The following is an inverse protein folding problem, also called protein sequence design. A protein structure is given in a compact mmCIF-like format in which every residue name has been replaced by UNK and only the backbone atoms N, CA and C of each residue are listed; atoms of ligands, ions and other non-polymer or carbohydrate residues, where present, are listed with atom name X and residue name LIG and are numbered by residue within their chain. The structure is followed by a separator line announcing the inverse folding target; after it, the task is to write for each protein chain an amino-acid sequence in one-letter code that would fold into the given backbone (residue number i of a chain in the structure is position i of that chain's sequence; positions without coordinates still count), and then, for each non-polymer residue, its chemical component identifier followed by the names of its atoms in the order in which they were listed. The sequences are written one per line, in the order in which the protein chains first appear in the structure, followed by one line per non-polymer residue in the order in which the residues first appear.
data_IF_175669784349
#
_entry.id   IF_175669784349
#
_cell.length_a   1.000
_cell.length_b   1.000
_cell.length_c   1.000
_cell.angle_alpha   90.00
_cell.angle_beta   90.00
_cell.angle_gamma   90.00
#
_symmetry.space_group_name_H-M   'P 1'
#
loop_
_entity.id
_entity.type
_entity.pdbx_description
1 polymer ?
#
# COMPACT_ATOMS: atom_id res chain seq x y z
N UNK A 1 -20.15 -18.85 -9.56
CA UNK A 1 -20.74 -18.55 -8.11
C UNK A 1 -20.09 -19.56 -6.74
N UNK A 2 -19.64 -19.10 -6.43
CA UNK A 2 -19.06 -19.92 -5.42
C UNK A 2 -20.20 -20.57 -4.08
N UNK A 3 -20.41 -21.75 -3.64
CA UNK A 3 -21.46 -21.29 -2.42
C UNK A 3 -21.29 -20.75 -1.45
N UNK A 4 -22.81 -20.03 -0.82
CA UNK A 4 -22.74 -19.34 -0.11
C UNK A 4 -22.14 -19.80 1.63
N UNK A 5 -21.42 -18.70 1.90
CA UNK A 5 -20.58 -18.79 3.26
C UNK A 5 -21.58 -19.19 4.23
N UNK A 6 -21.10 -20.64 5.15
CA UNK A 6 -22.02 -21.26 6.25
C UNK A 6 -21.35 -21.18 7.51
N UNK A 7 -21.66 -20.45 8.52
CA UNK A 7 -21.17 -20.38 9.89
C UNK A 7 -21.70 -21.64 11.00
N UNK A 8 -20.86 -22.54 11.08
CA UNK A 8 -20.66 -23.48 11.67
C UNK A 8 -20.40 -23.38 13.42
N UNK A 9 -20.08 -22.58 13.77
CA UNK A 9 -19.13 -22.37 15.37
C UNK A 9 -18.82 -21.08 15.75
N UNK A 10 -18.24 -20.46 16.54
CA UNK A 10 -18.53 -19.12 17.49
C UNK A 10 -17.84 -19.61 18.78
N UNK A 11 -16.33 -19.04 18.72
CA UNK A 11 -15.65 -19.21 20.10
C UNK A 11 -14.84 -17.76 20.74
N UNK A 12 -15.58 -17.39 21.60
CA UNK A 12 -16.51 -17.80 22.74
C UNK A 12 -18.00 -17.27 22.14
N UNK A 13 -19.10 -18.35 22.68
CA UNK A 13 -20.64 -17.93 22.71
C UNK A 13 -21.02 -17.01 22.76
N UNK A 14 -20.56 -16.65 23.90
CA UNK A 14 -21.20 -15.10 25.11
C UNK A 14 -19.75 -14.44 25.30
N UNK A 15 -20.14 -13.05 25.28
CA UNK A 15 -19.22 -11.83 26.05
C UNK A 15 -19.39 -10.22 25.56
N UNK A 16 -19.00 -9.86 26.21
CA UNK A 16 -18.95 -8.35 26.35
C UNK A 16 -18.69 -7.55 24.99
N UNK A 17 -19.58 -6.39 24.76
CA UNK A 17 -18.65 -5.69 23.31
C UNK A 17 -17.08 -5.83 23.64
N UNK A 18 -16.67 -5.94 22.17
CA UNK A 18 -15.32 -6.22 21.90
C UNK A 18 -14.76 -7.28 21.87
N UNK A 19 -14.99 -8.46 22.38
CA UNK A 19 -14.76 -9.63 22.98
C UNK A 19 -14.61 -10.38 21.51
N UNK A 20 -13.31 -10.83 21.12
CA UNK A 20 -12.20 -11.44 20.19
C UNK A 20 -13.36 -13.13 20.03
N UNK A 21 -13.96 -13.18 19.06
CA UNK A 21 -14.54 -13.97 18.68
C UNK A 21 -13.94 -15.20 17.46
N UNK A 22 -13.79 -15.93 17.55
CA UNK A 22 -13.56 -17.10 16.37
C UNK A 22 -14.70 -17.43 15.45
N UNK A 23 -14.85 -17.33 14.60
CA UNK A 23 -15.70 -18.12 13.67
C UNK A 23 -15.76 -18.82 12.86
N UNK A 24 -16.40 -20.00 12.80
CA UNK A 24 -15.61 -21.27 11.99
C UNK A 24 -16.82 -22.12 10.97
N UNK A 25 -16.38 -22.04 10.16
CA UNK A 25 -17.55 -22.15 8.84
C UNK A 25 -16.92 -23.07 7.58
N UNK A 26 -17.94 -22.89 6.53
CA UNK A 26 -17.28 -23.45 5.43
C UNK A 26 -17.74 -22.12 4.44
N UNK A 27 -17.09 -22.10 3.61
CA UNK A 27 -16.75 -21.33 2.35
C UNK A 27 -16.75 -19.81 3.08
N UNK A 28 -16.22 -19.42 4.00
CA UNK A 28 -15.94 -18.19 4.55
C UNK A 28 -14.74 -17.44 3.70
N UNK A 29 -14.83 -17.52 1.93
CA UNK A 29 -13.92 -16.87 1.21
C UNK A 29 -12.47 -17.18 1.06
N UNK A 30 -12.12 -17.16 -0.44
CA UNK A 30 -11.32 -18.02 -0.90
C UNK A 30 -9.68 -16.82 -0.89
N UNK A 31 -10.24 -15.81 -0.34
CA UNK A 31 -8.87 -14.69 0.14
C UNK A 31 -9.84 -13.54 0.68
N UNK A 32 -8.36 -12.75 1.87
CA UNK A 32 -9.17 -11.67 2.29
C UNK A 32 -9.71 -10.48 1.69
N UNK A 33 -9.73 -10.36 0.38
CA UNK A 33 -10.24 -9.42 -0.29
C UNK A 33 -11.49 -10.02 -0.54
N UNK A 34 -11.97 -11.08 -0.51
CA UNK A 34 -12.96 -11.99 -0.77
C UNK A 34 -14.23 -11.34 0.42
N UNK A 35 -13.87 -11.30 1.54
CA UNK A 35 -14.72 -10.75 3.01
C UNK A 35 -15.02 -9.38 2.53
N UNK A 36 -16.59 -9.45 2.30
CA UNK A 36 -16.57 -8.16 2.65
C UNK A 36 -18.00 -7.16 3.61
N UNK A 37 -18.34 -8.25 3.64
CA UNK A 37 -19.20 -8.17 5.00
C UNK A 37 -19.69 -9.07 6.83
N UNK A 38 -19.40 -8.64 7.35
CA UNK A 38 -19.40 -9.50 8.90
C UNK A 38 -20.23 -9.02 9.48
N UNK A 39 -21.77 -9.19 9.77
CA UNK A 39 -22.53 -9.00 11.02
C UNK A 39 -22.20 -10.01 12.00
N UNK A 40 -22.53 -9.52 13.86
CA UNK A 40 -22.42 -10.33 14.70
C UNK A 40 -23.73 -9.59 15.42
N UNK A 41 -24.89 -10.49 15.98
CA UNK A 41 -26.18 -9.96 16.55
C UNK A 41 -26.21 -8.80 15.80
N UNK A 42 -26.67 -8.32 14.62
CA UNK A 42 -26.90 -7.32 13.87
C UNK A 42 -25.63 -5.79 13.80
N UNK A 43 -24.76 -5.91 14.44
CA UNK A 43 -23.89 -4.96 14.75
C UNK A 43 -22.61 -5.56 13.25
N UNK A 44 -22.77 -4.13 12.19
CA UNK A 44 -20.89 -4.08 11.42
C UNK A 44 -20.37 -4.25 12.47
N UNK A 45 -19.21 -5.78 11.92
CA UNK A 45 -17.76 -6.10 12.34
C UNK A 45 -17.02 -6.13 11.33
N UNK A 46 -16.93 -5.74 10.13
CA UNK A 46 -16.17 -5.86 9.19
C UNK A 46 -14.00 -5.29 9.77
N UNK A 47 -14.77 -4.29 9.94
CA UNK A 47 -13.40 -3.36 10.12
C UNK A 47 -12.55 -4.01 11.16
N UNK A 48 -13.13 -4.78 12.65
CA UNK A 48 -12.16 -6.13 12.89
C UNK A 48 -11.91 -7.42 12.84
N UNK A 49 -12.27 -7.58 11.43
CA UNK A 49 -12.44 -8.83 10.93
C UNK A 49 -11.45 -9.08 10.03
N UNK A 50 -10.74 -10.36 10.99
CA UNK A 50 -9.49 -10.77 10.19
C UNK A 50 -9.63 -12.38 9.55
N UNK A 51 -9.66 -12.19 8.52
CA UNK A 51 -9.96 -13.34 7.11
C UNK A 51 -8.44 -14.20 7.65
N UNK A 52 -9.07 -15.65 7.90
CA UNK A 52 -7.55 -16.65 8.57
C UNK A 52 -7.34 -17.63 7.26
N UNK A 53 -8.62 -17.86 6.91
CA UNK A 53 -8.90 -19.08 5.91
C UNK A 53 -10.66 -19.38 5.41
N UNK A 54 -10.37 -20.09 4.29
CA UNK A 54 -11.38 -20.50 3.96
C UNK A 54 -12.79 -20.94 4.72
N UNK A 55 -12.28 -21.85 6.52
CA UNK A 55 -12.99 -22.12 7.71
C UNK A 55 -12.79 -21.72 8.75
N UNK A 56 -12.48 -19.86 8.60
CA UNK A 56 -11.55 -19.53 10.17
C UNK A 56 -11.86 -17.82 9.58
N UNK A 57 -12.46 -17.23 10.31
CA UNK A 57 -12.02 -15.58 10.66
C UNK A 57 -12.20 -15.16 12.01
N UNK A 58 -11.41 -13.68 12.50
CA UNK A 58 -11.31 -13.80 13.68
C UNK A 58 -11.76 -12.33 13.55
N UNK A 59 -12.86 -12.06 14.65
CA UNK A 59 -13.66 -10.88 14.41
C UNK A 59 -13.47 -10.10 16.03
N UNK A 60 -13.96 -8.77 16.06
CA UNK A 60 -14.22 -8.55 17.84
C UNK A 60 -16.14 -8.49 17.42
N UNK A 61 -16.92 -8.83 18.62
CA UNK A 61 -18.14 -7.99 18.75
C UNK A 61 -18.50 -6.88 19.08
N UNK A 62 -19.49 -6.58 17.75
CA UNK A 62 -20.41 -5.04 18.60
C UNK A 62 -20.99 -4.92 19.45
N UNK A 63 -21.36 -3.67 20.06
CA UNK A 63 -22.08 -3.28 21.14
C UNK A 63 -23.58 -3.97 20.76
N UNK A 64 -23.72 -5.39 21.33
CA UNK A 64 -24.95 -6.04 21.08
C UNK A 64 -25.14 -6.61 22.58
N UNK A 65 -27.19 -6.55 22.74
CA UNK A 65 -27.41 -6.97 23.88
C UNK A 65 -28.32 -8.20 23.19
N UNK A 66 -28.16 -9.50 23.88
CA UNK A 66 -29.28 -10.63 23.72
C UNK A 66 -28.32 -11.11 22.22
N UNK A 67 -29.31 -12.76 21.60
CA UNK A 67 -29.01 -13.42 20.92
C UNK A 67 -29.10 -12.77 19.95
N UNK A 68 -28.33 -13.14 19.11
CA UNK A 68 -28.19 -12.62 17.38
C UNK A 68 -27.68 -13.60 16.38
N UNK A 69 -27.69 -13.63 14.94
CA UNK A 69 -27.11 -14.31 13.96
C UNK A 69 -25.43 -13.71 14.16
N UNK A 70 -24.63 -14.78 13.37
CA UNK A 70 -23.65 -14.10 12.57
C UNK A 70 -23.81 -14.32 11.19
N UNK A 71 -23.77 -13.00 10.37
CA UNK A 71 -23.75 -13.59 8.85
C UNK A 71 -22.39 -12.68 8.32
N UNK A 72 -22.08 -13.82 7.06
CA UNK A 72 -20.78 -13.49 6.84
C UNK A 72 -21.00 -13.20 5.19
N UNK A 73 -20.60 -11.99 4.84
CA UNK A 73 -20.89 -11.60 3.57
C UNK A 73 -19.64 -11.99 2.02
N UNK A 74 -19.50 -12.68 1.23
CA UNK A 74 -18.44 -12.92 0.53
C UNK A 74 -18.50 -12.29 -0.97
N UNK A 75 -17.86 -11.64 -1.73
CA UNK A 75 -17.87 -11.05 -3.09
C UNK A 75 -18.46 -13.05 -3.87
N UNK A 76 -17.61 -13.70 -3.69
CA UNK A 76 -17.70 -14.74 -4.16
C UNK A 76 -18.84 -15.84 -3.75
N UNK A 77 -19.82 -15.90 -3.26
CA UNK A 77 -20.35 -16.50 -2.65
C UNK A 77 -22.14 -16.00 -1.96
N UNK A 78 -21.83 -14.68 -2.03
CA UNK A 78 -22.82 -13.80 -1.32
C UNK A 78 -23.02 -13.88 0.11
N UNK A 79 -24.28 -13.78 0.79
CA UNK A 79 -24.79 -13.69 2.22
C UNK A 79 -24.72 -14.92 2.24
N UNK A 80 -24.68 -15.15 3.62
CA UNK A 80 -24.00 -16.64 3.91
C UNK A 80 -25.24 -16.93 5.22
N UNK A 81 -25.37 -18.02 5.93
CA UNK A 81 -26.16 -18.16 6.69
C UNK A 81 -25.67 -18.82 7.76
N UNK A 82 -26.18 -18.63 9.47
CA UNK A 82 -25.43 -19.31 10.84
C UNK A 82 -26.44 -20.24 11.09
N UNK A 83 -25.64 -20.96 11.86
CA UNK A 83 -26.35 -22.24 12.32
C UNK A 83 -26.08 -22.07 14.08
N UNK A 84 -24.98 -21.36 14.42
CA UNK A 84 -24.85 -20.83 15.75
C UNK A 84 -25.34 -18.89 15.76
N UNK A 85 -25.72 -18.58 17.38
CA UNK A 85 -26.09 -17.46 17.37
C UNK A 85 -24.71 -16.85 18.60
N UNK A 86 -24.19 -15.55 18.81
CA UNK A 86 -23.23 -14.80 19.85
C UNK A 86 -24.39 -14.42 20.76
N UNK A 87 -24.23 -14.35 22.21
CA UNK A 87 -25.10 -13.94 22.74
C UNK A 87 -23.92 -12.54 23.19
N UNK A 88 -24.78 -11.20 23.33
CA UNK A 88 -24.09 -10.00 23.83
C UNK A 88 -24.65 -9.83 24.83
N UNK A 89 -23.70 -9.31 26.01
CA UNK A 89 -24.16 -8.71 27.31
C UNK A 89 -23.54 -7.83 27.69
N UNK A 90 -23.96 -6.45 28.58
CA UNK A 90 -23.19 -5.49 28.90
C UNK A 90 -23.05 -6.46 30.71
N UNK A 91 -21.33 -6.22 30.52
CA UNK A 91 -20.49 -6.56 32.38
C UNK A 91 -20.70 -5.03 32.67
N UNK A 92 -21.37 -4.82 33.74
CA UNK A 92 -21.01 -3.97 34.51
C UNK A 92 -19.51 -3.44 35.10
N UNK A 93 -18.62 -2.97 34.28
CA UNK A 93 -17.42 -2.65 34.26
C UNK A 93 -17.20 -1.88 35.80
N UNK A 94 -16.24 -2.44 36.57
CA UNK A 94 -15.96 -1.72 37.83
C UNK A 94 -14.73 -0.64 37.37
N UNK A 95 -14.12 0.33 38.35
CA UNK A 95 -13.26 1.74 38.24
C UNK A 95 -11.91 1.32 37.35
N UNK A 96 -11.90 -0.30 37.53
CA UNK A 96 -10.65 -0.25 37.73
C UNK A 96 -10.21 -0.96 36.47
N UNK A 97 -11.48 -1.83 36.33
CA UNK A 97 -11.16 -2.94 35.11
C UNK A 97 -11.04 -2.88 33.73
N UNK A 98 -10.29 -2.88 33.03
CA UNK A 98 -10.35 -2.60 31.61
C UNK A 98 -11.21 -2.81 30.86
N UNK A 99 -11.89 -2.11 29.84
CA UNK A 99 -12.66 -2.26 28.85
C UNK A 99 -12.23 -1.87 27.36
N UNK A 100 -12.47 -2.74 26.47
CA UNK A 100 -12.37 -2.72 24.94
C UNK A 100 -13.21 -1.86 24.20
N UNK A 101 -14.19 -1.32 24.76
CA UNK A 101 -15.26 -0.65 24.55
C UNK A 101 -15.70 0.56 25.39
N UNK A 102 -15.66 1.67 24.61
CA UNK A 102 -16.86 2.95 25.63
C UNK A 102 -17.64 2.47 26.23
N UNK A 103 -17.55 2.07 27.52
CA UNK A 103 -18.98 2.25 28.35
C UNK A 103 -19.56 3.10 28.71
N UNK A 104 -20.73 3.44 28.58
CA UNK A 104 -21.57 4.42 29.63
C UNK A 104 -21.25 3.79 31.31
N UNK A 105 -20.30 5.23 31.08
CA UNK A 105 -20.14 5.57 32.49
C UNK A 105 -21.29 5.17 33.62
N UNK A 106 -21.96 4.50 34.03
CA UNK A 106 -23.12 4.38 35.17
C UNK A 106 -22.37 5.77 35.70
N UNK A 107 -23.07 6.92 35.94
CA UNK A 107 -22.66 7.82 36.83
C UNK A 107 -21.88 6.66 38.19
N UNK A 108 -21.02 7.39 38.90
CA UNK A 108 -20.89 6.88 40.16
C UNK A 108 -21.94 7.45 40.98
N UNK A 109 -22.96 6.55 41.46
CA UNK A 109 -24.31 6.84 41.92
C UNK A 109 -23.92 8.36 43.25
N UNK A 110 -23.74 9.35 42.96
CA UNK A 110 -23.36 10.40 43.53
C UNK A 110 -23.99 10.28 44.94
N UNK A 111 -23.54 9.15 45.92
CA UNK A 111 -24.07 9.44 47.55
C UNK A 111 -23.81 10.95 48.10
N UNK A 112 -24.55 11.33 48.67
CA UNK A 112 -24.55 12.99 49.09
C UNK A 112 -22.93 12.99 50.93
N UNK A 113 -22.83 11.68 51.05
CA UNK A 113 -22.83 10.98 52.30
C UNK A 113 -21.46 10.23 52.07
N UNK A 114 -20.20 10.89 53.37
CA UNK A 114 -19.54 9.53 54.06
C UNK A 114 -17.86 9.83 53.04
N UNK A 115 -17.21 10.05 54.60
CA UNK A 115 -15.79 10.21 53.72
C UNK A 115 -15.57 9.83 52.63
N UNK A 116 -14.44 9.93 51.81
CA UNK A 116 -14.00 9.49 51.02
C UNK A 116 -12.78 8.60 51.70
N UNK A 117 -12.78 6.76 51.77
CA UNK A 117 -11.42 6.56 52.16
C UNK A 117 -10.71 6.66 50.91
N UNK A 118 -9.24 6.39 51.49
CA UNK A 118 -8.25 5.91 50.24
C UNK A 118 -7.99 5.45 49.61
N UNK A 119 -8.99 4.16 49.80
CA UNK A 119 -9.01 2.95 48.71
C UNK A 119 -9.95 2.61 47.75
N UNK A 120 -9.98 2.01 46.86
CA UNK A 120 -11.31 1.34 45.76
C UNK A 120 -11.71 0.03 46.59
N UNK A 121 -12.30 -0.33 47.40
CA UNK A 121 -13.30 -1.69 48.17
C UNK A 121 -14.30 -1.19 47.23
N UNK A 122 -14.64 -2.21 46.22
CA UNK A 122 -16.12 -2.51 45.47
C UNK A 122 -17.07 -2.44 46.00
N UNK A 123 -17.91 -0.79 46.49
CA UNK A 123 -18.85 -0.24 46.97
C UNK A 123 -20.16 -0.98 46.63
N UNK A 124 -20.29 -2.22 46.94
CA UNK A 124 -21.43 -2.81 46.97
C UNK A 124 -22.52 -1.77 47.99
N UNK A 125 -23.80 -1.00 47.86
CA UNK A 125 -24.18 -0.48 48.98
C UNK A 125 -24.91 -1.29 50.32
N UNK A 126 -24.86 -0.84 51.27
CA UNK A 126 -25.10 -2.09 52.50
C UNK A 126 -26.66 -1.95 52.31
N UNK A 127 -26.81 -3.70 52.35
CA UNK A 127 -28.61 -3.91 52.32
C UNK A 127 -29.25 -2.62 52.88
N UNK A 128 -30.40 -2.43 52.38
CA UNK A 128 -31.22 -1.21 52.84
C UNK A 128 -31.97 -1.80 54.00
N UNK A 129 -32.57 -3.14 53.97
CA UNK A 129 -32.97 -3.59 55.24
C UNK A 129 -32.50 -3.72 56.38
N UNK A 130 -31.25 -3.69 56.23
CA UNK A 130 -29.80 -4.21 57.25
C UNK A 130 -30.31 -5.50 57.90
N UNK A 131 -30.76 -6.35 56.79
CA UNK A 131 -30.33 -7.84 57.32
C UNK A 131 -29.08 -8.78 57.07
N UNK A 132 -28.66 -9.61 57.88
CA UNK A 132 -27.01 -10.21 57.24
C UNK A 132 -27.89 -11.19 56.23
N UNK A 133 -27.30 -11.27 54.75
CA UNK A 133 -27.10 -12.45 54.02
C UNK A 133 -25.68 -12.97 54.37
N UNK A 134 -25.41 -13.16 54.75
CA UNK A 134 -23.93 -14.09 55.38
C UNK A 134 -24.50 -15.42 55.19
N UNK A 135 -24.40 -16.06 54.37
CA UNK A 135 -24.93 -17.57 53.76
C UNK A 135 -26.10 -18.45 53.02
N UNK A 136 -26.59 -17.30 52.60
CA UNK A 136 -27.44 -17.57 51.67
C UNK A 136 -27.00 -17.69 50.23
N UNK A 137 -26.11 -18.89 49.68
CA UNK A 137 -25.52 -19.26 48.70
C UNK A 137 -26.78 -19.33 47.53
N UNK A 138 -28.38 -20.04 48.44
CA UNK A 138 -29.11 -20.07 46.52
C UNK A 138 -30.13 -18.33 46.42
N UNK A 139 -29.00 -18.09 45.19
CA UNK A 139 -29.75 -16.99 44.84
C UNK A 139 -30.85 -17.36 43.52
N UNK A 140 -32.09 -16.70 43.76
CA UNK A 140 -33.02 -17.35 42.84
C UNK A 140 -32.48 -16.69 41.01
N UNK A 141 -32.44 -17.66 40.42
CA UNK A 141 -31.80 -17.84 39.33
C UNK A 141 -32.00 -16.65 38.45
N UNK A 142 -30.86 -15.73 37.65
CA UNK A 142 -31.14 -15.01 36.87
C UNK A 142 -32.00 -14.77 36.08
N UNK A 143 -31.49 -16.30 35.09
CA UNK A 143 -32.99 -16.67 33.83
C UNK A 143 -34.61 -16.37 34.13
N UNK A 144 -34.72 -16.85 35.46
CA UNK A 144 -36.11 -16.86 35.78
C UNK A 144 -36.31 -15.43 36.10
N UNK A 145 -35.86 -14.68 36.63
CA UNK A 145 -35.99 -13.23 37.03
C UNK A 145 -36.14 -12.21 35.59
N UNK A 146 -35.26 -12.51 34.56
CA UNK A 146 -35.48 -11.61 33.41
C UNK A 146 -36.60 -12.53 32.41
N UNK A 147 -37.46 -13.63 33.01
CA UNK A 147 -38.27 -13.92 32.47
C UNK A 147 -39.51 -13.21 33.07
N UNK A 148 -39.58 -13.15 34.47
CA UNK A 148 -40.53 -12.62 35.34
C UNK A 148 -40.62 -10.76 34.99
N UNK A 149 -39.46 -10.42 34.57
CA UNK A 149 -39.18 -8.92 35.10
C UNK A 149 -38.47 -8.60 33.42
N UNK A 150 -38.52 -8.62 32.22
CA UNK A 150 -37.78 -8.54 31.35
C UNK A 150 -37.49 -7.05 30.98
N UNK A 151 -37.56 -6.06 31.15
CA UNK A 151 -37.24 -4.69 31.40
C UNK A 151 -37.05 -4.16 32.84
N UNK A 152 -36.99 -5.01 34.09
CA UNK A 152 -36.46 -4.76 35.60
C UNK A 152 -35.33 -5.07 35.68
N UNK A 153 -34.64 -4.51 36.92
CA UNK A 153 -32.95 -4.24 37.20
C UNK A 153 -33.27 -4.87 38.96
N UNK A 154 -32.78 -5.30 40.11
CA UNK A 154 -32.14 -5.62 41.13
C UNK A 154 -30.99 -4.45 41.68
N UNK A 155 -30.49 -3.60 40.52
CA UNK A 155 -29.79 -3.11 41.92
C UNK A 155 -30.48 -1.37 41.58
N UNK A 156 -30.19 -1.18 42.81
CA UNK A 156 -30.41 0.10 43.22
C UNK A 156 -30.26 1.66 42.60
N UNK A 157 -29.16 1.23 41.67
CA UNK A 157 -28.44 2.54 41.20
C UNK A 157 -29.38 2.30 39.77
N UNK A 158 -30.31 1.72 39.15
CA UNK A 158 -30.97 1.62 38.08
C UNK A 158 -32.12 2.47 37.69
N UNK A 159 -32.38 3.38 36.90
CA UNK A 159 -34.07 3.81 36.67
C UNK A 159 -34.80 2.70 36.87
N UNK A 160 -34.82 1.65 36.16
CA UNK A 160 -35.98 0.61 36.28
C UNK A 160 -35.89 -0.05 37.35
N UNK A 161 -35.21 0.33 38.77
CA UNK A 161 -35.29 -1.00 39.67
C UNK A 161 -36.23 -1.12 40.26
N UNK A 162 -36.46 -2.27 40.07
CA UNK A 162 -37.28 -3.15 41.07
C UNK A 162 -37.78 -3.82 42.46
N UNK A 163 -38.58 -3.70 43.52
CA UNK A 163 -38.02 -4.28 44.90
C UNK A 163 -38.73 -5.29 44.75
N UNK A 164 -39.36 -6.12 43.95
CA UNK A 164 -39.50 -7.63 43.77
C UNK A 164 -38.44 -8.19 43.38
N UNK A 165 -37.85 -7.67 42.44
CA UNK A 165 -36.50 -8.57 41.74
C UNK A 165 -35.54 -8.70 42.60
N UNK A 166 -34.71 -7.14 43.83
CA UNK A 166 -34.48 -7.43 44.51
C UNK A 166 -34.54 -8.18 45.38
N UNK A 167 -35.76 -8.05 46.07
CA UNK A 167 -35.90 -8.98 47.15
C UNK A 167 -36.45 -10.95 46.82
N UNK A 168 -36.22 -10.91 45.53
CA UNK A 168 -36.18 -12.66 45.51
C UNK A 168 -34.48 -12.83 44.96
N UNK A 169 -33.91 -11.56 44.52
CA UNK A 169 -32.12 -11.89 44.94
C UNK A 169 -31.08 -12.19 45.78
N UNK A 170 -31.51 -11.18 46.39
CA UNK A 170 -30.79 -10.63 48.12
C UNK A 170 -31.81 -11.49 49.37
N UNK A 171 -33.48 -12.01 49.24
CA UNK A 171 -33.78 -12.17 50.23
C UNK A 171 -34.76 -13.13 50.40
N UNK A 172 -34.48 -13.92 49.13
CA UNK A 172 -35.60 -15.23 48.50
C UNK A 172 -35.65 -15.90 50.13
N UNK A 173 -34.62 -16.63 50.82
CA UNK A 173 -34.53 -17.60 51.75
C UNK A 173 -34.99 -16.65 52.87
N UNK A 174 -35.43 -15.34 53.21
CA UNK A 174 -35.65 -14.33 54.34
C UNK A 174 -36.87 -14.31 54.79
N UNK A 175 -37.00 -14.93 56.31
CA UNK A 175 -38.63 -15.13 56.85
C UNK A 175 -39.17 -13.70 56.75
N UNK A 176 -40.52 -13.90 56.81
CA UNK A 176 -41.53 -12.72 56.71
C UNK A 176 -41.34 -11.74 58.02
N UNK A 177 -41.24 -12.32 59.03
CA UNK A 177 -40.69 -11.55 60.43
C UNK A 177 -39.83 -10.65 60.28
N UNK A 178 -38.41 -11.30 60.01
CA UNK A 178 -37.14 -11.04 60.01
C UNK A 178 -37.26 -9.77 58.24
N UNK A 179 -38.45 -9.73 57.49
CA UNK A 179 -38.47 -8.49 56.39
C UNK A 179 -39.20 -7.50 57.32
N UNK A 180 -40.11 -7.95 57.62
CA UNK A 180 -41.05 -6.95 58.34
C UNK A 180 -39.83 -5.89 59.41
N UNK A 181 -38.98 -6.76 60.26
CA UNK A 181 -38.02 -6.09 60.87
C UNK A 181 -37.13 -5.16 60.20
N UNK A 182 -36.86 -5.95 59.01
CA UNK A 182 -35.83 -5.06 58.29
C UNK A 182 -37.07 -3.39 57.39
N UNK A 183 -38.23 -3.88 57.45
CA UNK A 183 -39.32 -2.82 57.08
C UNK A 183 -38.86 -1.43 57.76
N UNK A 184 -39.02 -1.86 59.08
CA UNK A 184 -38.96 -0.91 60.39
C UNK A 184 -37.65 0.04 60.60
N UNK A 185 -36.65 -0.55 60.57
CA UNK A 185 -35.27 -0.17 60.19
C UNK A 185 -35.01 0.47 58.99
N UNK A 186 -35.73 0.08 57.79
CA UNK A 186 -35.67 1.41 56.57
C UNK A 186 -36.72 2.56 56.93
N UNK A 187 -37.75 2.39 57.21
CA UNK A 187 -38.36 3.85 57.85
C UNK A 187 -37.78 4.77 58.68
N UNK A 188 -36.83 3.71 59.66
CA UNK A 188 -36.09 4.58 60.47
C UNK A 188 -35.23 5.11 60.08
N UNK A 189 -34.20 4.36 59.37
CA UNK A 189 -33.39 4.94 58.23
C UNK A 189 -33.45 6.14 57.37
N UNK A 190 -34.74 5.92 56.62
CA UNK A 190 -35.48 7.23 55.48
C UNK A 190 -35.54 8.55 56.59
N UNK A 191 -36.33 8.22 58.04
CA UNK A 191 -36.96 9.36 58.50
C UNK A 191 -35.44 9.94 59.43
N UNK A 192 -34.37 9.07 59.88
CA UNK A 192 -33.16 9.79 60.02
C UNK A 192 -32.52 11.01 59.01
N UNK A 193 -32.51 10.08 57.70
CA UNK A 193 -32.16 10.49 56.80
C UNK A 193 -32.43 12.48 56.62
N UNK A 194 -33.83 12.11 56.57
CA UNK A 194 -33.92 13.88 56.48
C UNK A 194 -33.74 14.61 57.38
N UNK A 195 -33.58 14.37 58.64
CA UNK A 195 -33.12 14.94 59.63
C UNK A 195 -31.57 15.25 59.88
N UNK A 196 -30.93 14.01 59.12
CA UNK A 196 -29.39 14.00 58.83
C UNK A 196 -29.20 15.17 57.87
N UNK A 197 -30.40 14.90 57.07
CA UNK A 197 -29.99 16.54 55.64
C UNK A 197 -29.86 17.73 56.36
N UNK A 198 -30.42 18.12 57.16
CA UNK A 198 -30.48 19.13 57.43
C UNK A 198 -29.64 19.53 58.82
N UNK A 199 -29.05 18.52 59.36
CA UNK A 199 -28.34 19.30 60.43
C UNK A 199 -26.57 19.12 59.31
N UNK A 200 -26.54 18.02 58.61
CA UNK A 200 -25.60 18.16 57.51
C UNK A 200 -25.54 19.29 56.93
N UNK A 201 -26.77 19.72 56.26
CA UNK A 201 -26.63 21.27 55.55
C UNK A 201 -25.64 22.63 56.55
N UNK A 202 -26.14 22.16 57.72
CA UNK A 202 -25.76 23.81 58.76
C UNK A 202 -24.24 23.43 58.96
N UNK A 203 -23.91 21.65 59.72
CA UNK A 203 -22.19 21.43 59.59
C UNK A 203 -21.72 21.98 58.31
N UNK A 204 -22.21 21.49 56.60
CA UNK A 204 -20.79 21.84 55.93
C UNK A 204 -21.73 22.97 55.16
N UNK A 205 -22.44 23.81 55.60
CA UNK A 205 -22.72 25.37 54.78
C UNK A 205 -21.52 26.12 53.86
N UNK A 206 -20.43 26.19 54.91
CA UNK A 206 -19.31 26.29 54.00
C UNK A 206 -18.62 26.12 52.56
N UNK A 207 -18.65 24.45 53.14
CA UNK A 207 -18.54 23.43 51.69
C UNK A 207 -19.28 24.18 50.93
N UNK A 208 -21.02 24.02 50.75
CA UNK A 208 -21.89 23.92 50.11
C UNK A 208 -21.92 25.88 49.46
N UNK A 209 -21.67 26.66 50.00
CA UNK A 209 -21.22 27.95 49.47
C UNK A 209 -20.04 27.90 48.62
N UNK A 210 -18.91 27.25 48.87
CA UNK A 210 -17.65 27.12 48.23
C UNK A 210 -18.01 26.18 46.62
N UNK A 211 -18.89 25.39 47.02
CA UNK A 211 -19.81 24.78 45.42
C UNK A 211 -20.75 25.55 44.93
N UNK A 212 -21.24 26.31 45.27
CA UNK A 212 -21.97 27.22 44.46
C UNK A 212 -21.45 28.06 44.03
N UNK A 213 -20.34 28.83 44.50
CA UNK A 213 -19.18 29.64 44.44
C UNK A 213 -18.38 29.01 43.51
N UNK A 214 -18.51 27.64 42.87
CA UNK A 214 -17.99 27.03 41.74
C UNK A 214 -18.99 26.80 41.01
N UNK A 215 -20.26 26.53 40.82
CA UNK A 215 -20.89 26.16 40.40
C UNK A 215 -21.52 27.72 39.72
N UNK A 216 -21.16 28.49 39.97
CA UNK A 216 -21.48 30.01 39.20
C UNK A 216 -20.45 30.46 38.71
N UNK A 217 -19.12 30.32 39.00
CA UNK A 217 -17.73 30.24 37.86
C UNK A 217 -17.62 29.53 37.05
N UNK A 218 -18.12 28.14 37.12
CA UNK A 218 -18.40 27.55 36.02
C UNK A 218 -19.61 28.24 34.74
N UNK A 219 -20.54 28.78 35.57
CA UNK A 219 -22.02 28.77 34.78
C UNK A 219 -21.15 30.24 33.57
N UNK A 220 -20.45 31.41 34.47
CA UNK A 220 -19.92 32.46 33.94
C UNK A 220 -18.48 31.98 33.16
N UNK A 221 -17.73 31.42 32.78
CA UNK A 221 -16.83 30.45 32.09
C UNK A 221 -18.13 30.12 31.07
N UNK A 222 -18.81 29.57 31.11
CA UNK A 222 -19.31 28.57 30.08
C UNK A 222 -20.46 29.87 29.22
N UNK A 223 -21.00 30.75 29.52
CA UNK A 223 -21.31 31.64 28.73
C UNK A 223 -20.27 32.46 28.59
N UNK A 224 -19.03 33.30 29.09
CA UNK A 224 -18.12 33.41 28.37
C UNK A 224 -17.40 32.96 27.11
N UNK A 225 -17.58 31.43 27.07
CA UNK A 225 -17.21 30.57 26.27
C UNK A 225 -18.13 30.70 24.93
N UNK A 226 -19.10 30.56 25.50
CA UNK A 226 -20.17 30.82 24.63
C UNK A 226 -20.76 32.21 23.66
N UNK A 227 -20.47 33.38 24.32
CA UNK A 227 -19.81 34.55 23.92
C UNK A 227 -18.52 34.59 22.87
N UNK A 228 -17.51 33.87 23.15
CA UNK A 228 -16.36 33.63 22.31
C UNK A 228 -16.40 32.73 20.75
N UNK A 229 -17.22 31.40 21.26
CA UNK A 229 -16.69 30.65 20.21
C UNK A 229 -18.43 30.13 19.91
N UNK A 230 -19.63 30.49 19.99
CA UNK A 230 -20.53 30.88 19.68
C UNK A 230 -21.39 29.60 20.19
N UNK A 231 -22.83 28.74 20.37
CA UNK A 231 -23.54 27.68 20.91
C UNK A 231 -22.56 26.51 19.90
N UNK A 232 -21.97 26.38 19.21
CA UNK A 232 -21.21 25.03 18.66
C UNK A 232 -20.02 25.25 17.86
N UNK A 233 -18.99 24.97 19.06
CA UNK A 233 -17.44 25.34 18.99
C UNK A 233 -16.89 24.38 17.99
N UNK A 234 -17.69 22.81 18.24
CA UNK A 234 -17.48 21.43 17.18
C UNK A 234 -17.17 21.57 15.60
N UNK A 235 -17.90 22.62 14.69
CA UNK A 235 -18.10 22.97 13.77
C UNK A 235 -17.26 23.81 13.20
N UNK A 236 -16.58 24.69 13.83
CA UNK A 236 -15.27 25.76 13.94
C UNK A 236 -13.88 24.82 13.83
N UNK A 237 -13.62 23.63 15.19
CA UNK A 237 -12.67 22.92 15.21
C UNK A 237 -12.77 22.00 13.95
N UNK A 238 -14.34 21.43 13.93
CA UNK A 238 -14.02 20.38 12.19
C UNK A 238 -13.76 21.28 10.74
N UNK A 239 -13.58 22.26 10.75
CA UNK A 239 -13.15 23.08 9.73
C UNK A 239 -12.38 23.18 9.46
N UNK A 240 -11.20 23.45 10.64
CA UNK A 240 -10.08 23.67 10.91
C UNK A 240 -9.41 22.21 10.92
N UNK A 241 -9.98 20.95 11.47
CA UNK A 241 -9.08 20.24 10.82
C UNK A 241 -9.52 19.84 9.48
N UNK A 242 -10.24 20.07 8.95
CA UNK A 242 -10.78 19.46 7.74
C UNK A 242 -9.62 20.50 6.48
N UNK A 243 -9.68 21.71 7.04
CA UNK A 243 -8.69 22.72 6.30
C UNK A 243 -7.06 22.11 6.60
N UNK A 244 -6.66 21.76 7.32
CA UNK A 244 -5.50 21.30 8.05
C UNK A 244 -5.07 20.33 6.87
N UNK A 245 -6.12 18.86 6.95
CA UNK A 245 -6.07 18.11 6.24
C UNK A 245 -5.91 17.81 4.78
N UNK A 246 -6.75 19.19 4.25
CA UNK A 246 -6.89 19.33 2.97
C UNK A 246 -5.50 20.15 2.03
N UNK A 247 -4.74 21.44 3.77
CA UNK A 247 -3.54 21.64 2.90
C UNK A 247 -2.34 20.85 3.23
N UNK A 248 -2.61 19.44 4.02
CA UNK A 248 -1.57 18.70 4.30
C UNK A 248 -1.32 17.99 3.09
N UNK A 249 -2.67 17.32 2.50
CA UNK A 249 -3.12 16.33 1.20
C UNK A 249 -2.49 17.13 -0.16
N UNK A 250 -2.55 18.82 0.04
CA UNK A 250 -1.95 19.32 -1.65
C UNK A 250 -0.54 19.42 -1.33
N UNK A 251 0.26 19.83 -0.03
CA UNK A 251 1.56 19.82 0.09
C UNK A 251 2.77 18.54 0.49
N UNK A 252 1.40 17.23 0.45
CA UNK A 252 2.17 16.12 0.54
C UNK A 252 2.16 15.78 -1.12
N UNK A 253 1.07 16.02 -1.95
CA UNK A 253 1.33 15.19 -2.97
C UNK A 253 2.05 16.21 -4.29
N UNK A 254 1.93 17.34 -4.07
CA UNK A 254 3.88 18.08 -4.57
C UNK A 254 4.56 17.40 -4.40
N UNK A 255 5.45 17.01 -3.39
CA UNK A 255 6.08 16.61 -2.40
C UNK A 255 6.57 15.14 -3.08
N UNK A 256 5.34 14.40 -2.59
CA UNK A 256 5.56 12.78 -3.31
C UNK A 256 6.07 12.76 -5.25
N UNK A 257 5.12 14.01 -5.85
CA UNK A 257 5.57 13.60 -7.08
C UNK A 257 6.83 14.13 -7.71
N UNK A 258 7.66 15.05 -7.04
CA UNK A 258 8.76 15.78 -6.92
C UNK A 258 9.80 14.43 -6.51
N UNK A 259 9.45 13.83 -5.26
CA UNK A 259 10.06 12.50 -5.15
C UNK A 259 10.41 11.75 -6.38
N UNK A 260 8.83 11.21 -6.49
CA UNK A 260 8.99 10.02 -7.49
C UNK A 260 9.50 10.53 -8.77
N UNK A 261 9.36 11.80 -8.89
CA UNK A 261 10.23 12.41 -10.48
C UNK A 261 11.76 12.04 -10.21
N UNK A 262 12.39 12.64 -9.09
CA UNK A 262 13.55 12.33 -8.61
C UNK A 262 14.07 10.83 -8.98
N UNK A 263 13.25 10.03 -7.78
CA UNK A 263 13.41 8.52 -7.94
C UNK A 263 13.49 7.89 -9.55
N UNK A 264 12.80 7.90 -10.41
CA UNK A 264 12.65 7.73 -11.81
C UNK A 264 14.13 8.13 -12.07
N UNK A 265 14.40 10.04 -12.17
CA UNK A 265 15.71 10.12 -12.31
C UNK A 265 16.94 9.39 -12.06
N UNK A 266 16.88 9.04 -10.79
CA UNK A 266 17.93 8.21 -10.09
C UNK A 266 17.88 7.28 -10.69
N UNK A 267 16.82 6.45 -11.09
CA UNK A 267 16.86 4.59 -11.62
C UNK A 267 17.45 4.90 -13.22
N UNK A 268 16.94 6.15 -13.53
CA UNK A 268 17.24 6.11 -15.20
C UNK A 268 18.88 6.45 -15.52
N UNK A 269 19.17 7.39 -14.27
CA UNK A 269 20.73 7.44 -14.15
C UNK A 269 21.70 5.84 -14.10
N UNK A 270 21.37 5.48 -13.16
CA UNK A 270 21.40 4.08 -12.59
C UNK A 270 21.37 3.27 -13.74
N UNK A 271 20.37 3.28 -14.57
CA UNK A 271 20.53 2.07 -16.10
C UNK A 271 21.69 2.88 -16.70
N UNK A 272 21.38 3.90 -16.93
CA UNK A 272 22.64 4.53 -18.12
C UNK A 272 24.26 4.46 -17.35
N UNK A 273 24.56 4.48 -16.24
CA UNK A 273 25.84 4.18 -15.36
C UNK A 273 25.80 2.85 -15.57
N UNK A 274 25.31 1.77 -14.98
CA UNK A 274 25.43 0.67 -15.08
C UNK A 274 25.29 -0.12 -16.79
N UNK A 275 24.64 0.36 -17.46
CA UNK A 275 24.88 -0.13 -19.19
C UNK A 275 25.41 1.06 -19.96
N UNK A 276 26.50 2.13 -19.31
CA UNK A 276 26.88 3.28 -20.19
C UNK A 276 27.59 2.57 -21.73
N UNK A 277 28.40 1.61 -21.30
CA UNK A 277 28.93 0.73 -22.74
C UNK A 277 27.92 0.86 -23.76
N UNK A 278 26.62 0.25 -23.73
CA UNK A 278 25.49 -0.21 -24.64
C UNK A 278 25.01 1.30 -25.19
N UNK A 279 24.52 2.54 -24.36
CA UNK A 279 23.97 3.25 -24.68
C UNK A 279 25.73 4.34 -25.53
N UNK A 280 26.58 4.14 -25.12
CA UNK A 280 28.00 5.03 -25.95
C UNK A 280 28.02 4.21 -26.69
N UNK A 281 27.65 3.25 -27.31
CA UNK A 281 28.50 2.51 -28.47
C UNK A 281 28.04 3.02 -29.93
N UNK A 282 26.72 3.19 -29.84
CA UNK A 282 26.51 4.04 -31.13
C UNK A 282 27.64 4.87 -31.73
N UNK A 283 27.55 5.98 -30.71
CA UNK A 283 28.94 7.01 -30.91
C UNK A 283 30.35 6.88 -30.48
N UNK A 284 30.77 5.51 -30.37
CA UNK A 284 31.50 4.98 -30.34
C UNK A 284 31.94 4.24 -31.48
N UNK A 285 31.32 3.41 -32.33
CA UNK A 285 31.46 3.10 -33.72
C UNK A 285 31.17 3.95 -34.76
N UNK A 286 30.92 5.28 -34.31
CA UNK A 286 30.87 6.18 -35.55
C UNK A 286 32.27 7.38 -35.32
N UNK A 287 32.77 7.31 -34.48
CA UNK A 287 34.28 7.59 -34.45
C UNK A 287 35.15 6.83 -34.60
N UNK A 288 35.22 5.23 -34.11
CA UNK A 288 36.55 4.35 -34.56
C UNK A 288 36.10 4.28 -36.20
N UNK A 289 34.86 4.49 -36.51
CA UNK A 289 34.71 4.39 -38.12
C UNK A 289 35.93 5.59 -38.62
N UNK A 290 35.27 6.84 -38.19
CA UNK A 290 36.36 7.96 -38.71
C UNK A 290 37.96 7.76 -38.86
N UNK A 291 38.31 7.41 -37.40
CA UNK A 291 39.78 6.78 -37.24
C UNK A 291 40.53 5.58 -37.66
N UNK A 292 39.66 5.02 -38.52
CA UNK A 292 39.81 3.45 -39.35
C UNK A 292 40.13 2.39 -38.87
N UNK A 293 39.83 2.63 -37.21
CA UNK A 293 39.75 1.62 -36.30
C UNK A 293 38.87 0.88 -36.01
N UNK A 294 39.08 -0.14 -37.63
CA UNK A 294 37.55 -1.68 -37.83
C UNK A 294 37.91 -1.83 -36.85
N UNK A 295 38.46 -2.80 -36.61
CA UNK A 295 38.81 -3.93 -35.62
C UNK A 295 38.31 -3.60 -34.56
N UNK A 296 38.47 -2.80 -34.18
CA UNK A 296 37.98 -2.61 -32.07
C UNK A 296 36.20 -2.10 -32.95
N UNK A 297 35.26 -1.67 -33.79
CA UNK A 297 34.21 -1.51 -33.94
C UNK A 297 33.65 -3.53 -33.73
N UNK A 298 34.34 -4.06 -34.37
CA UNK A 298 34.24 -5.41 -34.88
C UNK A 298 33.96 -6.31 -33.12
N UNK A 299 35.14 -5.57 -32.23
CA UNK A 299 34.92 -6.18 -31.21
C UNK A 299 34.14 -5.86 -30.33
N UNK A 300 33.90 -4.76 -30.04
CA UNK A 300 32.74 -3.78 -29.47
C UNK A 300 31.36 -4.94 -29.66
N UNK A 301 31.38 -4.57 -31.42
CA UNK A 301 29.92 -5.27 -32.04
C UNK A 301 29.64 -6.62 -31.15
N UNK A 302 30.61 -7.25 -31.64
CA UNK A 302 30.73 -9.30 -30.85
C UNK A 302 30.31 -9.03 -29.49
N UNK A 303 31.19 -8.06 -28.67
CA UNK A 303 30.97 -8.09 -27.36
C UNK A 303 29.52 -7.89 -26.83
N UNK A 304 28.65 -7.03 -27.37
CA UNK A 304 27.59 -6.49 -27.09
C UNK A 304 26.24 -7.53 -28.00
N UNK A 305 26.64 -7.86 -29.03
CA UNK A 305 25.52 -9.18 -29.42
C UNK A 305 25.89 -10.27 -28.29
N UNK A 306 26.97 -10.61 -27.58
CA UNK A 306 27.04 -11.87 -26.64
C UNK A 306 26.29 -11.43 -25.52
N UNK A 307 26.77 -10.39 -24.89
CA UNK A 307 26.18 -9.61 -23.55
C UNK A 307 24.66 -9.85 -23.71
N UNK A 308 23.88 -9.03 -25.22
CA UNK A 308 22.67 -8.03 -25.01
C UNK A 308 21.52 -9.13 -26.13
N UNK A 309 22.42 -10.33 -27.05
CA UNK A 309 21.84 -10.51 -27.95
C UNK A 309 20.70 -11.35 -27.62
N UNK A 310 20.20 -12.01 -26.32
CA UNK A 310 19.08 -12.25 -26.04
C UNK A 310 17.98 -11.54 -25.11
N UNK A 311 18.48 -10.19 -25.13
CA UNK A 311 17.34 -9.48 -24.23
C UNK A 311 15.98 -8.70 -24.44
N UNK A 312 15.29 -9.01 -23.68
CA UNK A 312 13.85 -8.85 -23.54
C UNK A 312 13.36 -7.54 -23.31
N UNK A 313 14.34 -6.53 -22.93
CA UNK A 313 13.96 -5.18 -22.70
C UNK A 313 13.86 -4.42 -23.83
N UNK A 314 12.57 -4.08 -24.50
CA UNK A 314 12.54 -3.39 -25.67
C UNK A 314 13.09 -2.34 -26.09
N UNK A 315 13.88 -0.92 -24.96
CA UNK A 315 14.93 -0.33 -24.79
C UNK A 315 15.97 -0.65 -25.65
N UNK A 316 16.39 -1.86 -25.19
CA UNK A 316 18.00 -2.52 -25.54
C UNK A 316 17.53 -2.89 -26.91
N UNK A 317 16.34 -3.23 -26.94
CA UNK A 317 16.09 -3.57 -28.84
C UNK A 317 15.96 -3.16 -29.73
N UNK A 318 15.93 -1.65 -28.94
CA UNK A 318 15.88 -0.47 -30.42
C UNK A 318 17.25 0.41 -30.41
N UNK A 319 18.22 0.28 -29.20
CA UNK A 319 19.54 0.50 -29.36
C UNK A 319 20.15 -0.33 -30.51
N UNK A 320 19.86 -1.79 -30.07
CA UNK A 320 21.00 -2.81 -30.99
C UNK A 320 20.59 -2.94 -32.23
N UNK A 321 19.30 -2.66 -32.77
CA UNK A 321 18.73 -1.90 -33.78
C UNK A 321 19.32 -0.89 -34.81
N UNK A 322 19.85 -0.17 -34.06
CA UNK A 322 20.47 1.06 -33.98
C UNK A 322 21.91 0.54 -34.77
N UNK A 323 22.52 0.24 -33.85
CA UNK A 323 23.92 -0.38 -33.50
C UNK A 323 24.31 -1.39 -34.83
N UNK A 324 23.18 -2.15 -35.48
CA UNK A 324 22.78 -3.22 -36.62
C UNK A 324 22.70 -2.44 -37.82
N UNK A 325 22.16 -1.60 -37.98
CA UNK A 325 21.81 -0.52 -39.11
C UNK A 325 23.12 0.08 -39.50
N UNK A 326 24.21 0.51 -38.60
CA UNK A 326 25.58 1.50 -38.78
C UNK A 326 26.98 0.38 -38.77
N UNK A 327 26.49 -1.12 -38.46
CA UNK A 327 27.37 -2.32 -38.89
C UNK A 327 27.20 -2.19 -40.41
N UNK A 328 25.51 -2.37 -40.71
CA UNK A 328 25.41 -2.51 -41.99
C UNK A 328 25.75 -1.31 -42.84
N UNK A 329 26.14 -0.31 -42.76
CA UNK A 329 26.81 0.98 -43.54
C UNK A 329 28.19 0.82 -43.59
N UNK A 330 28.89 0.16 -42.28
CA UNK A 330 30.15 -0.23 -42.19
C UNK A 330 30.79 -1.07 -43.19
N UNK A 331 30.07 -2.07 -43.00
CA UNK A 331 30.23 -3.36 -44.20
C UNK A 331 30.11 -2.89 -46.15
N UNK A 332 28.85 -1.84 -46.01
CA UNK A 332 28.86 -1.37 -47.50
C UNK A 332 30.37 -0.45 -47.97
N UNK A 333 30.63 0.47 -46.64
CA UNK A 333 31.53 1.32 -46.87
C UNK A 333 33.25 0.36 -46.88
N UNK A 334 33.36 -0.52 -45.91
CA UNK A 334 34.32 -1.69 -46.19
C UNK A 334 34.46 -2.03 -47.76
N UNK A 335 33.07 -2.76 -47.98
CA UNK A 335 33.20 -3.47 -49.71
C UNK A 335 33.52 -2.65 -50.67
N UNK A 336 33.16 -1.72 -50.50
CA UNK A 336 32.82 -0.42 -51.57
C UNK A 336 34.85 0.05 -51.44
N UNK A 337 35.61 0.38 -50.18
CA UNK A 337 36.49 0.86 -50.10
C UNK A 337 37.84 -0.77 -51.00
N UNK A 338 37.26 -1.96 -50.60
CA UNK A 338 37.71 -2.79 -50.96
C UNK A 338 37.76 -2.95 -52.71
N UNK A 339 36.78 -2.72 -53.30
CA UNK A 339 36.93 -2.25 -55.00
C UNK A 339 37.72 -1.24 -55.44
N UNK A 340 37.38 0.02 -55.12
CA UNK A 340 38.48 1.03 -55.44
C UNK A 340 39.66 0.94 -55.38
N UNK A 341 40.39 0.93 -56.43
CA UNK A 341 41.81 1.11 -56.87
C UNK A 341 42.47 2.30 -57.27
N UNK A 342 43.57 2.54 -57.03
CA UNK A 342 44.70 1.33 -56.92
C UNK A 342 44.67 1.26 -54.32
N UNK A 343 44.94 0.22 -54.57
CA UNK A 343 44.88 -0.14 -52.94
C UNK A 343 46.21 -1.15 -52.49
N UNK A 344 46.66 -0.39 -51.11
CA UNK A 344 48.00 -1.71 -50.86
C UNK A 344 47.07 -3.10 -50.68
N UNK A 345 47.61 -4.21 -50.64
CA UNK A 345 47.63 -5.56 -51.07
C UNK A 345 47.23 -5.80 -49.56
N UNK A 346 48.28 -5.27 -48.26
CA UNK A 346 47.70 -5.47 -47.10
C UNK A 346 46.76 -5.04 -46.51
N UNK A 347 46.39 -3.68 -47.29
CA UNK A 347 45.17 -3.06 -46.66
C UNK A 347 43.68 -3.96 -47.14
N UNK A 348 43.99 -4.24 -48.29
CA UNK A 348 43.13 -5.20 -48.89
C UNK A 348 42.72 -6.38 -48.51
N UNK A 349 43.96 -6.71 -47.91
CA UNK A 349 43.82 -7.96 -46.78
C UNK A 349 42.81 -7.76 -45.52
N UNK A 350 43.45 -6.82 -44.95
CA UNK A 350 42.94 -6.40 -43.67
C UNK A 350 40.90 -6.09 -44.24
N UNK A 351 40.63 -5.92 -45.08
CA UNK A 351 39.67 -5.36 -45.32
C UNK A 351 38.78 -6.57 -45.43
N UNK A 352 39.18 -7.68 -45.89
CA UNK A 352 38.68 -8.87 -46.42
C UNK A 352 38.40 -9.37 -44.86
N UNK A 353 39.30 -9.91 -44.62
CA UNK A 353 39.54 -10.04 -42.85
C UNK A 353 38.20 -9.66 -42.11
N UNK A 354 38.26 -8.23 -41.79
CA UNK A 354 37.04 -7.73 -41.08
C UNK A 354 35.71 -8.21 -42.11
N UNK A 355 35.77 -7.95 -43.41
CA UNK A 355 34.02 -8.63 -43.92
C UNK A 355 33.78 -10.09 -43.53
N UNK A 356 34.92 -11.20 -43.28
CA UNK A 356 34.45 -12.39 -42.78
C UNK A 356 34.19 -11.94 -41.62
N UNK A 357 34.93 -11.15 -40.49
CA UNK A 357 34.56 -11.49 -39.17
C UNK A 357 32.93 -10.57 -39.06
N UNK A 358 32.39 -9.79 -39.68
CA UNK A 358 31.61 -9.38 -39.59
C UNK A 358 30.16 -10.14 -40.59
N UNK A 359 31.02 -11.09 -40.84
CA UNK A 359 29.61 -12.66 -41.49
C UNK A 359 28.51 -11.60 -43.09
N UNK A 360 29.70 -11.15 -43.97
CA UNK A 360 29.05 -10.76 -45.39
C UNK A 360 28.97 -12.22 -46.12
N UNK A 361 27.80 -11.93 -46.38
CA UNK A 361 26.97 -13.30 -47.50
C UNK A 361 27.89 -13.11 -48.55
N UNK A 362 28.74 -12.44 -49.61
CA UNK A 362 29.11 -12.84 -50.21
C UNK A 362 31.12 -12.91 -50.43
N UNK A 363 31.73 -13.61 -50.87
CA UNK A 363 32.73 -13.72 -51.11
C UNK A 363 33.42 -12.49 -51.57
N UNK A 364 33.64 -11.85 -50.52
CA UNK A 364 34.93 -10.41 -50.48
C UNK A 364 36.17 -11.02 -51.14
N UNK A 365 36.60 -12.07 -50.93
CA UNK A 365 37.88 -12.08 -51.47
C UNK A 365 38.19 -12.33 -53.02
N UNK A 366 36.90 -13.15 -53.94
CA UNK A 366 37.19 -13.22 -54.84
C UNK A 366 36.65 -11.71 -55.82
N UNK A 367 36.04 -10.94 -55.04
CA UNK A 367 35.37 -9.63 -55.36
C UNK A 367 36.77 -8.74 -55.69
N UNK A 368 37.88 -8.71 -54.66
CA UNK A 368 38.78 -7.96 -54.29
C UNK A 368 39.82 -8.41 -55.72
N UNK A 369 39.84 -9.90 -55.86
CA UNK A 369 40.67 -10.13 -56.71
C UNK A 369 40.24 -9.64 -58.31
N UNK A 370 39.17 -10.07 -58.71
CA UNK A 370 38.39 -9.62 -60.06
C UNK A 370 38.60 -7.58 -59.87
N UNK A 371 38.40 -7.32 -59.66
CA UNK A 371 38.20 -5.50 -58.91
C UNK A 371 40.09 -5.21 -59.45
N UNK A 372 41.29 -6.29 -58.50
CA UNK A 372 42.48 -5.99 -59.14
C UNK A 372 42.68 -6.33 -60.04
N UNK A 373 42.25 -7.66 -61.24
CA UNK A 373 42.73 -7.82 -62.47
C UNK A 373 42.22 -7.32 -63.45
N UNK A 374 41.15 -6.22 -62.96
CA UNK A 374 40.53 -5.40 -64.21
C UNK A 374 41.12 -4.31 -64.24
N UNK A 375 41.73 -4.20 -63.14
CA UNK A 375 42.96 -2.98 -62.83
C UNK A 375 44.09 -2.42 -63.19
N UNK A 376 44.93 -3.76 -63.15
CA UNK A 376 45.78 -4.56 -63.83
C UNK A 376 45.41 -4.20 -65.36
N UNK A 377 44.54 -4.93 -65.80
CA UNK A 377 44.17 -5.26 -67.40
C UNK A 377 44.45 -3.45 -67.96
N UNK A 378 43.40 -2.11 -67.00
CA UNK A 378 42.92 -1.69 -67.44
C UNK A 378 44.83 -0.49 -67.51
N UNK A 379 45.34 -0.39 -66.94
CA UNK A 379 46.56 -0.06 -66.55
C UNK A 379 47.40 -0.56 -67.73
N UNK A 380 47.64 -2.03 -68.14
CA UNK A 380 48.18 -2.82 -69.17
C UNK A 380 48.12 -1.73 -70.63
N UNK A 381 46.39 -1.81 -70.83
CA UNK A 381 46.20 -1.28 -71.83
C UNK A 381 46.44 0.36 -71.80
N UNK A 382 46.32 0.81 -71.25
CA UNK A 382 46.86 2.18 -70.89
C UNK A 382 48.28 2.56 -71.35
N UNK A 383 49.60 1.40 -70.76
CA UNK A 383 50.89 1.30 -71.01
C UNK A 383 51.07 1.32 -72.35
N UNK A 384 49.83 0.16 -73.18
CA UNK A 384 50.33 -0.43 -74.35
C UNK A 384 49.76 1.15 -75.29
N UNK A 385 48.89 1.56 -74.97
CA UNK A 385 48.29 2.35 -75.59
C UNK A 385 48.91 3.49 -75.93
N UNK A 386 49.45 4.21 -74.30
CA UNK A 386 51.10 5.37 -74.80
C UNK A 386 51.65 5.05 -75.40
N UNK A 387 52.54 3.77 -75.33
CA UNK A 387 53.47 2.74 -76.51
C UNK A 387 53.16 2.90 -77.68
N UNK A 388 51.90 2.85 -78.25
CA UNK A 388 51.51 2.86 -79.71
C UNK A 388 51.45 4.33 -80.26
N UNK A 389 50.83 5.18 -78.74
CA UNK A 389 50.75 6.60 -79.52
C UNK A 389 52.29 7.10 -79.78
N UNK A 390 53.22 6.64 -78.89
CA UNK A 390 54.75 7.14 -78.96
C UNK A 390 55.23 6.43 -80.04
N UNK A 391 55.06 5.11 -80.81
CA UNK A 391 55.50 4.72 -81.93
C UNK A 391 54.81 5.36 -83.00
N UNK A 392 53.57 5.72 -82.66
CA UNK A 392 52.91 6.64 -83.66
C UNK A 392 53.41 8.33 -84.27
N UNK A 393 53.86 8.69 -83.49
CA UNK A 393 54.35 10.07 -82.92
C UNK A 393 56.05 9.84 -83.46
N UNK A 394 56.75 8.65 -83.47
CA UNK A 394 58.11 8.84 -83.55
C UNK A 394 58.24 8.17 -85.54
N UNK A 395 57.45 7.52 -85.78
CA UNK A 395 57.15 7.06 -86.95
C UNK A 395 56.30 8.07 -88.22
N UNK A 396 55.78 9.36 -87.60
CA UNK A 396 55.29 10.19 -88.41
C UNK A 396 56.48 11.39 -88.44
N UNK A 397 57.34 12.15 -87.04
CA UNK A 397 58.35 13.04 -87.17
C UNK A 397 59.30 11.99 -88.15
N UNK A 398 59.85 10.86 -88.05
CA UNK A 398 60.51 10.15 -89.27
C UNK A 398 59.80 10.27 -90.78
N UNK A 399 58.56 10.08 -91.20
CA UNK A 399 57.97 10.49 -92.32
C UNK A 399 58.00 12.11 -93.01
N UNK A 400 58.03 13.13 -91.58
CA UNK A 400 58.27 14.65 -91.73
C UNK A 400 59.71 14.83 -91.85
N UNK A 401 60.55 14.07 -92.15
CA UNK A 401 62.10 14.32 -91.84
C UNK A 401 62.02 13.95 -93.54
N UNK A 402 61.70 12.76 -93.84
CA UNK A 402 61.75 12.11 -95.20
C UNK A 402 61.55 12.98 -96.13
N UNK A 403 60.19 13.49 -95.38
CA UNK A 403 59.36 14.88 -96.78
C UNK A 403 60.15 16.06 -97.04
N UNK A 404 60.98 16.28 -95.60
CA UNK A 404 61.81 17.17 -95.57
C UNK A 404 63.16 17.23 -96.15
N UNK A 405 63.34 15.95 -96.42
CA UNK A 405 64.82 15.51 -97.32
C UNK A 405 64.20 15.68 -98.94
N UNK A 406 63.17 15.12 -99.31
CA UNK A 406 62.61 15.20 -100.42
C UNK A 406 62.43 16.88 -101.16
N UNK A 407 62.47 17.42 -100.55
CA UNK A 407 61.84 19.18 -100.82
C UNK A 407 62.97 19.83 -101.10
N UNK A 408 64.15 19.30 -100.17
CA UNK A 408 65.72 20.08 -100.31
C UNK A 408 66.20 19.31 -102.16
N UNK A 409 65.75 18.44 -102.39
CA UNK A 409 66.66 17.40 -103.50
C UNK A 409 65.96 17.99 -104.77
N UNK A 410 64.73 18.57 -104.96
CA UNK A 410 63.75 19.36 -105.60
C UNK A 410 63.75 20.81 -106.39
N UNK A 411 64.54 21.49 -105.73
CA UNK A 411 65.12 22.95 -105.49
C UNK A 411 66.05 23.13 -107.07
N UNK A 412 66.66 22.34 -107.51
CA UNK A 412 67.51 22.72 -108.08
C UNK A 412 67.25 22.71 -109.44
N UNK A 413 67.10 23.11 -110.58
CA UNK A 413 66.04 22.77 -111.77
C UNK A 413 65.53 23.96 -112.70
#
# INVERSE_FOLDING_TARGET
MGPPPVVTGISPKEGPPGTRVTIRGEFLGTSAIDLIGLKICGCDCLLSAEWKSKNKIVARSGPCKGRGDIIVTTRSGGEGTSTVQFRGYHESIGPVKESAVWVEEAAPPSLPWGRRPMSPTTYTPPDPLGLSTEGDDCKFPEEELNEMFPDGSGKLSDDNFQPGWYLLEHHSNTSYEDLKAGMVFLQRKVESQKEGQLSFLKANTGAVMDQLDRLVLLKNMYEEDERKNGKEPLPSLQAAIEESITLADSLFSEILSRKDNADKTREALSLLTRHKFLFQLPASIDRNIRKKEYDLVVNDYTRVKNLFGNTDVKLFQKILAEIDKKIEDLKEKLYTRMKTMPINVQEQTKYIRLLISLNWEGDAAWVAITSRKEYLMSLMNKVKDHFKQKEEQESNEKGKRKSKESEWLGGWG
#
